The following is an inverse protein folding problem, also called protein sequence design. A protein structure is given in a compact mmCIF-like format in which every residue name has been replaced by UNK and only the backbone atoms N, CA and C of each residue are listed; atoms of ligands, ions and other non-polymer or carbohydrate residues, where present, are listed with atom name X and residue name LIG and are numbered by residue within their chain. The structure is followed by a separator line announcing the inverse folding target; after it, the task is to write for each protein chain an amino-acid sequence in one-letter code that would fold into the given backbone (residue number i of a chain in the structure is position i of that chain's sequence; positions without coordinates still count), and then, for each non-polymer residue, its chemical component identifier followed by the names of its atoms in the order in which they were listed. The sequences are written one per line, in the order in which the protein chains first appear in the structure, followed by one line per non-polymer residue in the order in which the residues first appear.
data_IF_494452634991
#
_entry.id   IF_494452634991
#
_cell.length_a   1.000
_cell.length_b   1.000
_cell.length_c   1.000
_cell.angle_alpha   90.00
_cell.angle_beta   90.00
_cell.angle_gamma   90.00
#
_symmetry.space_group_name_H-M   'P 1'
#
loop_
_entity.id
_entity.type
_entity.pdbx_description
1 polymer ?
#
# COMPACT_ATOMS: atom_id res chain seq x y z
N UNK A 1 49.89 39.51 3.57
CA UNK A 1 49.55 40.66 4.49
C UNK A 1 50.28 41.88 3.60
N UNK A 2 50.25 43.08 3.74
CA UNK A 2 48.95 43.89 3.72
C UNK A 2 47.80 44.10 3.20
N UNK A 3 46.11 44.29 4.05
CA UNK A 3 45.39 45.49 4.48
C UNK A 3 45.75 46.19 3.36
N UNK A 4 44.93 47.65 3.64
CA UNK A 4 43.59 47.81 4.58
C UNK A 4 42.18 47.67 3.38
N UNK A 5 41.28 48.49 3.77
CA UNK A 5 40.12 49.36 4.86
C UNK A 5 39.07 48.83 4.44
N UNK A 6 37.76 49.98 4.93
CA UNK A 6 36.89 50.08 4.80
C UNK A 6 35.80 51.37 4.92
N UNK A 7 34.13 51.32 4.11
CA UNK A 7 33.36 52.21 4.50
C UNK A 7 33.50 53.50 3.83
N UNK A 8 32.51 54.18 4.29
CA UNK A 8 31.09 54.05 4.26
C UNK A 8 29.98 54.49 3.03
N UNK A 9 28.68 53.76 3.30
CA UNK A 9 27.62 54.05 2.87
C UNK A 9 26.64 54.48 3.98
N UNK A 10 26.00 56.02 3.57
CA UNK A 10 25.17 56.62 4.98
C UNK A 10 23.63 56.30 4.81
N UNK A 11 23.06 56.58 6.24
CA UNK A 11 21.36 56.23 5.99
C UNK A 11 21.12 56.94 7.93
N UNK A 12 20.41 57.94 7.72
CA UNK A 12 19.21 59.02 8.54
C UNK A 12 18.58 59.74 7.70
N UNK A 13 17.78 60.81 8.06
CA UNK A 13 16.76 60.41 9.27
C UNK A 13 15.94 59.28 9.71
N UNK A 14 15.74 59.04 10.68
CA UNK A 14 15.49 59.46 12.16
C UNK A 14 13.83 60.11 12.01
N UNK A 15 13.00 59.68 13.35
CA UNK A 15 11.69 60.43 13.40
C UNK A 15 11.77 59.56 15.01
N UNK A 16 10.63 60.11 15.56
CA UNK A 16 10.87 59.84 17.07
C UNK A 16 10.01 60.23 18.26
N UNK A 17 9.58 59.74 19.59
CA UNK A 17 8.91 59.92 20.30
C UNK A 17 7.42 59.78 20.24
N UNK A 18 6.47 58.97 21.38
CA UNK A 18 6.73 59.17 22.74
C UNK A 18 6.03 58.15 23.28
N UNK A 19 6.21 57.63 25.24
CA UNK A 19 5.46 56.66 25.54
C UNK A 19 4.75 57.11 26.65
N UNK A 20 3.56 57.69 26.49
CA UNK A 20 2.63 58.03 27.26
C UNK A 20 1.28 57.32 26.87
N UNK A 21 0.27 56.96 27.78
CA UNK A 21 -1.08 56.20 27.61
C UNK A 21 -0.82 54.83 27.60
N UNK A 22 -1.87 54.57 27.71
CA UNK A 22 -2.83 54.00 28.72
C UNK A 22 -2.52 53.33 29.75
N UNK A 23 -3.47 53.42 30.89
CA UNK A 23 -3.06 52.68 32.31
C UNK A 23 -4.25 51.10 32.15
N UNK A 24 -3.92 49.83 32.70
CA UNK A 24 -4.57 48.71 33.65
C UNK A 24 -4.20 47.67 33.73
N UNK A 25 -2.99 47.57 34.24
CA UNK A 25 -3.14 46.98 35.68
C UNK A 25 -3.28 45.41 36.49
N UNK A 26 -2.59 44.84 36.46
CA UNK A 26 -2.00 43.96 37.17
C UNK A 26 -2.75 42.90 38.23
N UNK A 27 -2.46 41.54 37.81
CA UNK A 27 -2.54 39.85 38.59
C UNK A 27 -2.68 39.88 40.25
N UNK A 28 -2.56 38.70 40.78
CA UNK A 28 -2.13 37.71 41.73
C UNK A 28 -3.10 36.98 42.48
N UNK A 29 -2.34 36.00 43.43
CA UNK A 29 -2.40 35.62 44.63
C UNK A 29 -3.66 35.07 45.38
N UNK A 30 -3.82 33.44 44.94
CA UNK A 30 -3.76 32.29 46.28
C UNK A 30 -4.31 33.09 47.77
N UNK A 31 -5.52 31.61 47.63
CA UNK A 31 -5.87 31.30 49.68
C UNK A 31 -5.63 32.14 50.90
N UNK A 32 -7.00 32.19 51.17
CA UNK A 32 -6.95 32.22 53.09
C UNK A 32 -8.57 31.71 53.56
N UNK A 33 -8.65 30.59 54.56
CA UNK A 33 -9.14 30.86 55.63
C UNK A 33 -11.29 30.82 55.19
N UNK A 34 -12.11 30.04 56.42
CA UNK A 34 -13.34 29.71 56.14
C UNK A 34 -14.20 30.68 57.16
N UNK A 35 -15.38 30.50 56.69
CA UNK A 35 -16.89 31.18 57.55
C UNK A 35 -18.12 31.03 56.80
N UNK A 36 -19.05 30.15 56.34
CA UNK A 36 -19.97 30.75 58.13
C UNK A 36 -20.87 31.27 57.80
N UNK A 37 -21.88 31.70 57.31
CA UNK A 37 -23.09 30.18 57.40
C UNK A 37 -24.37 30.85 56.25
N UNK A 38 -25.04 30.00 55.40
CA UNK A 38 -26.20 29.30 55.98
C UNK A 38 -27.48 30.42 56.63
N UNK A 39 -28.81 30.65 55.97
CA UNK A 39 -29.07 28.95 54.78
C UNK A 39 -30.31 30.39 54.13
N UNK A 40 -30.65 30.02 52.68
CA UNK A 40 -32.22 29.78 52.36
C UNK A 40 -32.23 29.65 50.77
N UNK A 41 -32.85 29.11 49.71
CA UNK A 41 -33.75 27.99 50.14
C UNK A 41 -33.99 27.32 49.11
N UNK A 42 -34.06 25.60 49.21
CA UNK A 42 -34.59 25.17 47.73
C UNK A 42 -34.76 23.66 47.66
N UNK A 43 -35.93 22.69 47.38
CA UNK A 43 -35.70 21.33 47.45
C UNK A 43 -34.83 20.34 48.06
N UNK A 44 -35.04 18.98 48.61
CA UNK A 44 -34.24 17.88 48.33
C UNK A 44 -33.84 17.13 49.66
N UNK A 45 -34.73 17.30 50.78
CA UNK A 45 -34.42 16.50 52.12
C UNK A 45 -34.48 15.24 51.92
N UNK A 46 -33.55 14.55 52.71
CA UNK A 46 -33.12 13.12 52.70
C UNK A 46 -34.54 12.29 52.73
N UNK A 47 -34.29 11.31 52.22
CA UNK A 47 -35.33 9.78 52.97
C UNK A 47 -33.55 8.87 53.51
N UNK A 48 -33.91 8.87 54.43
CA UNK A 48 -32.83 7.98 55.05
C UNK A 48 -32.70 6.73 54.82
N UNK A 49 -32.28 5.90 53.48
CA UNK A 49 -31.53 4.53 53.60
C UNK A 49 -30.82 4.16 54.99
N UNK A 50 -31.12 3.32 55.65
CA UNK A 50 -30.44 2.82 56.96
C UNK A 50 -29.67 1.93 56.12
N UNK A 51 -28.30 1.88 56.69
CA UNK A 51 -27.22 1.35 56.09
C UNK A 51 -27.23 -0.13 56.88
N UNK A 52 -28.45 -0.94 56.10
CA UNK A 52 -28.66 -2.23 57.21
C UNK A 52 -27.31 -2.93 55.93
N UNK A 53 -26.26 -3.36 57.24
CA UNK A 53 -25.41 -4.48 56.79
C UNK A 53 -25.73 -5.79 56.71
N UNK A 54 -26.45 -5.61 55.36
CA UNK A 54 -26.70 -6.99 54.62
C UNK A 54 -25.76 -7.79 55.29
N UNK A 55 -25.31 -8.92 56.31
CA UNK A 55 -24.01 -9.63 56.51
C UNK A 55 -24.12 -10.55 55.15
N UNK A 56 -23.00 -9.81 54.64
CA UNK A 56 -22.65 -10.00 53.26
C UNK A 56 -22.39 -11.73 52.57
N UNK A 57 -23.46 -12.02 52.46
CA UNK A 57 -23.68 -13.57 52.19
C UNK A 57 -22.83 -14.10 51.52
N UNK A 58 -22.30 -15.20 51.92
CA UNK A 58 -21.05 -16.33 51.28
C UNK A 58 -22.19 -16.24 50.47
N UNK A 59 -21.63 -17.39 48.81
CA UNK A 59 -21.86 -17.33 47.83
C UNK A 59 -22.35 -18.97 48.08
N UNK A 60 -23.61 -19.64 48.61
CA UNK A 60 -23.95 -20.93 49.09
C UNK A 60 -24.21 -21.65 47.49
N UNK A 61 -24.77 -21.49 46.40
CA UNK A 61 -25.14 -22.26 45.56
C UNK A 61 -24.53 -21.53 44.13
N UNK A 62 -23.42 -21.84 43.34
CA UNK A 62 -23.57 -20.78 42.05
C UNK A 62 -24.21 -21.20 40.87
N UNK A 63 -24.77 -22.41 40.68
CA UNK A 63 -25.95 -22.67 40.03
C UNK A 63 -26.94 -21.64 39.62
N UNK A 64 -27.68 -22.15 41.07
CA UNK A 64 -29.04 -21.14 41.48
C UNK A 64 -28.57 -19.84 41.31
N UNK A 65 -27.28 -19.32 41.19
CA UNK A 65 -27.25 -18.27 41.46
C UNK A 65 -27.17 -17.50 39.59
N UNK A 66 -26.65 -18.33 39.15
CA UNK A 66 -26.75 -18.11 37.69
C UNK A 66 -27.28 -18.12 36.99
N UNK A 67 -28.49 -19.38 37.23
CA UNK A 67 -30.28 -19.48 37.30
C UNK A 67 -30.96 -18.58 37.13
N UNK A 68 -30.85 -17.40 38.42
CA UNK A 68 -31.98 -16.51 38.69
C UNK A 68 -30.99 -14.98 37.65
N UNK A 69 -30.06 -15.25 37.33
CA UNK A 69 -29.22 -14.03 36.91
C UNK A 69 -29.79 -14.26 35.23
N UNK A 70 -29.74 -15.97 34.47
CA UNK A 70 -29.70 -15.61 33.25
C UNK A 70 -31.11 -16.74 32.62
N UNK A 71 -31.94 -16.95 33.44
CA UNK A 71 -33.34 -17.33 33.46
C UNK A 71 -33.02 -18.57 32.79
N UNK A 72 -32.06 -19.21 32.59
CA UNK A 72 -31.67 -21.18 32.63
C UNK A 72 -30.72 -21.24 33.32
N UNK A 73 -30.77 -22.47 33.38
CA UNK A 73 -29.83 -23.39 34.04
C UNK A 73 -27.97 -23.19 33.11
N UNK A 74 -27.27 -23.37 33.98
CA UNK A 74 -26.21 -22.95 33.35
C UNK A 74 -25.46 -24.70 32.73
N UNK A 75 -24.61 -24.57 31.81
CA UNK A 75 -23.73 -25.52 31.06
C UNK A 75 -22.41 -25.77 31.99
N UNK A 76 -22.02 -26.69 31.75
CA UNK A 76 -20.61 -27.40 32.77
C UNK A 76 -20.03 -26.81 32.61
N UNK A 77 -19.41 -25.90 31.31
CA UNK A 77 -18.75 -24.97 31.16
C UNK A 77 -18.50 -23.91 31.50
N UNK A 78 -19.60 -23.32 32.11
CA UNK A 78 -20.68 -21.75 32.79
C UNK A 78 -20.25 -22.08 34.07
N UNK A 79 -20.84 -23.16 34.52
CA UNK A 79 -20.71 -23.71 36.16
C UNK A 79 -19.39 -23.64 36.42
N UNK A 80 -18.60 -24.26 36.06
CA UNK A 80 -17.10 -24.46 36.16
C UNK A 80 -16.56 -23.45 36.40
N UNK A 81 -16.98 -22.26 34.92
CA UNK A 81 -16.32 -20.88 35.60
C UNK A 81 -16.66 -19.93 36.49
N UNK A 82 -17.91 -20.07 36.90
CA UNK A 82 -18.36 -19.07 38.04
C UNK A 82 -17.92 -19.84 39.18
N UNK A 83 -17.53 -20.89 39.06
CA UNK A 83 -17.83 -21.47 40.42
C UNK A 83 -16.14 -21.33 41.01
N UNK A 84 -15.27 -21.50 39.95
CA UNK A 84 -13.74 -20.50 40.17
C UNK A 84 -13.92 -19.45 40.94
N UNK A 85 -14.80 -18.56 40.25
CA UNK A 85 -14.52 -17.02 40.78
C UNK A 85 -15.06 -16.81 42.00
N UNK A 86 -15.89 -18.01 42.84
CA UNK A 86 -16.64 -17.85 44.43
C UNK A 86 -15.54 -17.66 44.83
N UNK A 87 -14.06 -17.79 44.76
CA UNK A 87 -12.92 -17.83 45.89
C UNK A 87 -12.65 -16.15 45.47
N UNK A 88 -12.16 -15.50 44.11
CA UNK A 88 -12.29 -14.13 44.16
C UNK A 88 -13.02 -13.35 44.32
N UNK A 89 -14.61 -13.82 44.81
CA UNK A 89 -16.41 -13.04 45.05
C UNK A 89 -16.70 -13.77 45.69
N UNK A 90 -16.34 -13.84 47.41
CA UNK A 90 -16.95 -15.20 48.10
C UNK A 90 -18.12 -14.68 48.37
N UNK A 91 -19.21 -13.02 48.42
CA UNK A 91 -20.05 -12.71 48.79
C UNK A 91 -20.92 -12.64 47.51
N UNK A 92 -22.08 -13.12 47.21
CA UNK A 92 -22.78 -13.26 46.68
C UNK A 92 -23.76 -12.13 45.62
N UNK A 93 -23.38 -10.84 46.23
CA UNK A 93 -23.98 -9.51 45.36
C UNK A 93 -22.84 -9.31 44.63
N UNK A 94 -21.58 -9.80 44.61
CA UNK A 94 -20.46 -8.78 43.88
C UNK A 94 -20.46 -10.39 42.85
N UNK A 95 -20.59 -11.35 43.25
CA UNK A 95 -20.66 -12.37 41.92
C UNK A 95 -22.09 -12.38 41.26
N UNK A 96 -23.21 -12.07 41.26
CA UNK A 96 -24.60 -11.78 40.76
C UNK A 96 -24.19 -10.43 40.40
N UNK A 97 -23.87 -8.92 40.47
CA UNK A 97 -23.25 -8.26 39.89
C UNK A 97 -22.66 -8.46 38.75
N UNK A 98 -21.36 -9.58 39.28
CA UNK A 98 -20.08 -9.91 38.28
C UNK A 98 -21.12 -10.69 36.77
N UNK A 99 -22.01 -11.48 37.37
CA UNK A 99 -22.79 -12.11 36.15
C UNK A 99 -24.04 -11.30 35.62
N UNK A 100 -24.43 -10.33 36.57
CA UNK A 100 -24.79 -8.77 35.35
C UNK A 100 -24.63 -8.29 34.01
N UNK A 101 -23.46 -7.75 34.90
CA UNK A 101 -22.41 -7.31 33.66
C UNK A 101 -21.59 -7.75 32.61
N UNK A 102 -21.69 -9.53 32.67
CA UNK A 102 -21.76 -10.41 31.52
C UNK A 102 -22.91 -10.10 30.85
N UNK A 103 -24.00 -11.04 31.32
CA UNK A 103 -25.50 -10.59 30.46
C UNK A 103 -25.74 -9.52 29.85
N UNK A 104 -25.10 -8.54 30.46
CA UNK A 104 -25.78 -6.59 29.51
C UNK A 104 -25.00 -7.30 28.95
N UNK A 105 -23.56 -7.56 28.19
CA UNK A 105 -22.75 -7.84 27.17
C UNK A 105 -23.17 -9.68 26.49
N UNK A 106 -24.58 -9.95 26.54
CA UNK A 106 -24.29 -11.23 25.56
C UNK A 106 -23.48 -12.24 26.06
N UNK A 107 -22.60 -12.26 26.90
CA UNK A 107 -21.76 -13.19 27.01
C UNK A 107 -21.84 -13.90 29.19
N UNK A 108 -22.09 -14.88 28.56
CA UNK A 108 -22.74 -15.89 29.83
C UNK A 108 -21.17 -16.58 30.61
N UNK A 109 -20.35 -16.72 30.25
CA UNK A 109 -18.45 -17.42 30.66
C UNK A 109 -17.71 -16.55 30.11
N UNK A 110 -17.79 -15.36 30.39
CA UNK A 110 -16.63 -14.15 29.68
C UNK A 110 -15.41 -14.12 30.49
N UNK A 111 -14.56 -15.56 31.08
CA UNK A 111 -13.26 -15.60 31.61
C UNK A 111 -12.92 -17.02 30.90
N UNK A 112 -14.20 -17.85 29.59
CA UNK A 112 -13.53 -19.11 29.10
C UNK A 112 -12.45 -18.11 28.31
N UNK A 113 -12.95 -16.91 27.59
CA UNK A 113 -11.72 -16.17 27.12
C UNK A 113 -10.68 -15.65 27.84
N UNK A 114 -10.04 -16.38 28.84
CA UNK A 114 -8.85 -16.07 29.22
C UNK A 114 -7.98 -16.77 28.81
N UNK A 115 -7.79 -17.60 28.59
CA UNK A 115 -7.26 -19.03 27.49
C UNK A 115 -7.16 -18.43 26.09
N UNK A 116 -7.94 -17.73 25.41
CA UNK A 116 -8.20 -17.05 24.05
C UNK A 116 -6.71 -16.05 24.09
N UNK A 117 -6.46 -15.89 22.85
CA UNK A 117 -5.56 -14.94 22.29
C UNK A 117 -6.11 -13.33 22.66
N UNK A 118 -7.34 -13.02 22.58
CA UNK A 118 -8.24 -11.91 22.42
C UNK A 118 -8.59 -11.63 24.09
N UNK A 119 -7.96 -12.74 25.06
CA UNK A 119 -8.38 -12.19 26.64
C UNK A 119 -7.23 -11.95 26.92
N UNK A 120 -6.10 -12.36 25.98
CA UNK A 120 -4.13 -12.03 26.29
C UNK A 120 -3.84 -10.48 26.46
N UNK A 121 -4.75 -10.13 25.33
CA UNK A 121 -4.62 -8.49 24.85
C UNK A 121 -4.19 -7.67 25.58
N UNK A 122 -4.80 -7.17 26.66
CA UNK A 122 -4.57 -6.71 27.93
C UNK A 122 -3.34 -6.71 28.66
N UNK A 123 -3.05 -7.78 28.90
CA UNK A 123 -1.35 -8.30 29.78
C UNK A 123 -0.10 -7.84 29.11
N UNK A 124 -0.67 -8.26 27.38
CA UNK A 124 0.40 -8.18 26.52
C UNK A 124 0.79 -6.75 26.17
N UNK A 125 -0.06 -5.82 25.85
CA UNK A 125 -0.34 -4.21 25.66
C UNK A 125 0.43 -3.88 27.19
N UNK A 126 -0.24 -4.02 28.09
CA UNK A 126 0.51 -3.74 29.29
C UNK A 126 1.78 -4.32 29.69
N UNK A 127 2.49 -5.29 29.12
CA UNK A 127 3.92 -5.64 28.69
C UNK A 127 4.55 -4.89 28.20
N UNK A 128 4.25 -4.29 26.93
CA UNK A 128 4.93 -3.77 25.66
C UNK A 128 4.57 -2.20 26.17
N UNK A 129 3.66 -1.81 26.57
CA UNK A 129 3.42 -0.19 26.81
C UNK A 129 3.48 0.28 28.29
N UNK A 130 4.25 -0.75 28.95
CA UNK A 130 3.89 -0.52 30.67
C UNK A 130 2.96 0.46 30.82
N UNK A 131 1.70 0.60 30.74
CA UNK A 131 0.46 1.10 31.35
C UNK A 131 -0.66 0.15 30.38
N UNK A 132 -1.68 0.30 31.17
CA UNK A 132 -2.86 -0.72 30.97
C UNK A 132 -3.49 0.00 29.63
N UNK A 133 -4.08 -0.73 28.71
CA UNK A 133 -4.93 0.02 27.15
C UNK A 133 -6.18 0.76 28.15
N UNK A 134 -6.33 1.70 27.34
CA UNK A 134 -8.21 2.21 27.34
C UNK A 134 -9.04 1.39 26.19
N UNK A 135 -10.34 1.93 26.71
CA UNK A 135 -11.31 1.22 26.21
C UNK A 135 -11.15 1.06 24.28
N UNK A 136 -10.53 2.09 23.90
CA UNK A 136 -10.14 2.64 22.70
C UNK A 136 -9.16 1.29 21.57
N UNK A 137 -8.16 1.42 22.86
CA UNK A 137 -6.78 0.75 22.51
C UNK A 137 -7.27 -0.98 22.34
N UNK A 138 -7.87 -1.28 23.71
CA UNK A 138 -8.33 -2.80 24.14
C UNK A 138 -9.55 -3.40 22.88
N UNK A 139 -10.63 -2.16 22.50
CA UNK A 139 -11.10 -2.89 21.41
C UNK A 139 -10.64 -2.85 20.00
N UNK A 140 -9.16 -2.09 19.47
CA UNK A 140 -8.25 -2.10 18.43
C UNK A 140 -8.17 -3.59 18.24
N UNK A 141 -7.55 -4.07 19.61
CA UNK A 141 -6.05 -4.72 19.05
C UNK A 141 -7.25 -6.23 19.76
N UNK A 142 -8.09 -6.08 20.74
CA UNK A 142 -9.23 -7.44 20.36
C UNK A 142 -10.02 -7.71 18.88
N UNK A 143 -10.23 -6.58 18.37
CA UNK A 143 -10.95 -7.15 16.86
C UNK A 143 -9.87 -7.28 15.96
N UNK A 144 -8.71 -6.65 15.74
CA UNK A 144 -7.77 -7.77 14.71
C UNK A 144 -7.24 -8.85 15.19
N UNK A 145 -7.66 -9.35 16.73
CA UNK A 145 -7.19 -10.83 17.08
C UNK A 145 -8.53 -11.41 16.54
N UNK A 146 -9.90 -11.23 17.12
CA UNK A 146 -11.42 -12.02 16.72
C UNK A 146 -11.57 -11.71 15.26
N UNK A 147 -10.88 -11.32 14.54
CA UNK A 147 -11.19 -11.00 12.81
C UNK A 147 -9.61 -12.27 12.40
N UNK A 148 -9.41 -12.53 13.12
CA UNK A 148 -7.57 -12.98 12.46
C UNK A 148 -6.70 -12.62 11.87
N UNK A 149 -7.21 -11.29 11.93
CA UNK A 149 -6.04 -10.72 11.59
C UNK A 149 -4.56 -10.66 12.15
N UNK A 150 -4.67 -10.74 13.64
CA UNK A 150 -3.20 -11.36 14.19
C UNK A 150 -4.04 -12.70 15.52
N UNK A 151 -4.13 -13.78 14.26
CA UNK A 151 -4.19 -15.10 14.66
C UNK A 151 -3.22 -15.37 15.77
N UNK A 152 -2.20 -15.33 16.15
CA UNK A 152 -1.04 -15.59 16.94
C UNK A 152 -0.73 -14.95 17.89
N UNK A 153 -0.06 -15.20 19.30
CA UNK A 153 0.83 -14.38 20.20
C UNK A 153 1.82 -13.63 19.46
N UNK A 154 2.43 -14.06 18.67
CA UNK A 154 3.62 -13.77 17.80
C UNK A 154 3.45 -12.57 17.16
N UNK A 155 2.76 -12.85 16.78
CA UNK A 155 1.89 -11.61 15.49
C UNK A 155 1.52 -10.30 16.47
N UNK A 156 0.80 -11.02 17.44
CA UNK A 156 0.02 -10.18 18.71
C UNK A 156 0.89 -8.75 18.80
N UNK A 157 2.08 -9.88 19.76
CA UNK A 157 3.43 -9.10 20.79
C UNK A 157 4.21 -8.24 19.36
N UNK A 158 4.53 -8.66 18.20
CA UNK A 158 5.25 -8.33 17.37
C UNK A 158 4.84 -7.12 16.86
N UNK A 159 3.17 -6.75 17.03
CA UNK A 159 2.51 -5.54 16.06
C UNK A 159 2.61 -4.80 17.39
N UNK A 160 2.17 -4.89 18.67
CA UNK A 160 2.30 -4.38 19.90
C UNK A 160 3.70 -3.48 19.96
N UNK A 161 4.72 -4.03 19.44
CA UNK A 161 5.70 -3.54 19.89
C UNK A 161 6.75 -2.54 18.74
N UNK A 162 6.08 -2.77 17.84
CA UNK A 162 5.97 -1.73 16.54
C UNK A 162 5.25 -0.77 16.38
N UNK A 163 4.02 -0.70 17.20
CA UNK A 163 3.18 0.23 17.31
C UNK A 163 3.81 1.50 18.94
N UNK A 164 4.57 0.38 19.35
CA UNK A 164 5.24 1.64 20.46
C UNK A 164 6.42 1.91 19.83
N UNK A 165 7.36 1.52 18.74
CA UNK A 165 8.07 1.61 18.33
C UNK A 165 8.11 3.37 17.20
N UNK A 166 6.91 3.31 16.75
CA UNK A 166 6.05 4.22 16.21
C UNK A 166 5.59 5.06 16.95
N UNK A 167 5.92 5.34 18.53
CA UNK A 167 5.06 6.17 19.54
C UNK A 167 3.44 6.20 19.66
N UNK A 168 2.63 5.48 19.05
CA UNK A 168 1.28 5.01 18.80
C UNK A 168 0.64 3.67 19.60
N UNK A 169 -0.19 3.78 19.91
CA UNK A 169 -1.13 2.89 20.75
C UNK A 169 -1.81 1.80 20.15
N UNK A 170 -2.35 2.78 18.61
CA UNK A 170 -3.17 1.87 17.74
C UNK A 170 -2.59 2.37 16.36
N UNK A 171 -3.64 1.90 15.45
CA UNK A 171 -3.12 2.34 14.21
C UNK A 171 -4.43 2.97 13.34
N UNK A 172 -4.41 2.80 12.03
CA UNK A 172 -6.04 2.98 11.25
C UNK A 172 -6.57 1.68 11.19
N UNK A 173 -7.41 1.63 10.63
CA UNK A 173 -8.70 0.48 9.88
C UNK A 173 -9.82 0.37 10.91
N UNK A 174 -10.70 -0.31 10.17
CA UNK A 174 -11.89 -0.45 10.87
C UNK A 174 -11.58 -2.67 11.15
N UNK A 175 -12.88 -2.89 11.95
CA UNK A 175 -13.22 -4.18 12.01
C UNK A 175 -13.45 -4.78 10.90
N UNK A 176 -14.16 -4.71 9.97
CA UNK A 176 -14.53 -4.57 8.70
C UNK A 176 -13.63 -4.90 7.70
N UNK A 177 -12.48 -4.13 7.78
CA UNK A 177 -11.34 -4.34 7.35
C UNK A 177 -10.10 -4.91 7.52
N UNK A 178 -10.01 -5.67 8.95
CA UNK A 178 -9.31 -6.18 9.84
C UNK A 178 -10.10 -7.79 9.49
N UNK A 179 -11.47 -8.05 9.03
CA UNK A 179 -12.14 -9.29 9.04
C UNK A 179 -11.52 -9.62 7.47
N UNK A 180 -11.90 -8.52 6.81
CA UNK A 180 -11.20 -8.74 4.97
C UNK A 180 -10.22 -9.12 4.84
N UNK A 181 -9.24 -8.66 5.77
CA UNK A 181 -7.76 -8.75 5.53
C UNK A 181 -7.21 -10.42 5.56
N UNK A 182 -8.27 -10.78 6.46
CA UNK A 182 -8.01 -12.22 7.07
C UNK A 182 -8.70 -13.31 6.00
N UNK A 183 -9.31 -12.61 5.24
CA UNK A 183 -10.03 -13.58 4.14
C UNK A 183 -9.25 -13.74 2.70
N UNK A 184 -8.24 -12.78 2.90
CA UNK A 184 -7.33 -12.83 1.22
C UNK A 184 -7.81 -11.66 0.36
N UNK A 185 -9.08 -11.10 0.83
CA UNK A 185 -10.21 -10.21 0.08
C UNK A 185 -9.11 -8.67 -0.11
N UNK A 186 -8.49 -8.63 0.69
CA UNK A 186 -7.43 -7.36 0.73
C UNK A 186 -6.07 -7.46 0.89
N UNK A 187 -5.70 -6.92 -0.50
CA UNK A 187 -4.52 -6.84 -1.37
C UNK A 187 -3.74 -6.09 -0.48
N UNK A 188 -2.33 -6.28 0.52
CA UNK A 188 -0.74 -5.98 0.48
C UNK A 188 -0.29 -6.51 1.43
N UNK A 189 0.56 -6.99 0.88
CA UNK A 189 1.65 -7.74 2.43
C UNK A 189 2.64 -6.42 1.95
N UNK A 190 2.52 -5.21 2.55
CA UNK A 190 3.28 -4.15 2.75
C UNK A 190 4.70 -4.72 3.24
N UNK A 191 5.60 -5.10 2.90
CA UNK A 191 7.22 -4.93 3.51
C UNK A 191 7.51 -3.45 3.60
N UNK A 192 8.32 -3.21 4.76
CA UNK A 192 9.29 -1.63 5.30
C UNK A 192 9.75 -1.38 3.81
N UNK A 193 9.68 -2.30 2.85
CA UNK A 193 10.17 -1.40 1.31
C UNK A 193 8.97 -0.45 0.95
N UNK A 194 7.87 -1.04 1.41
CA UNK A 194 6.30 -0.29 0.64
C UNK A 194 6.42 1.40 1.07
N UNK A 195 6.60 1.23 2.34
CA UNK A 195 6.13 2.94 3.10
C UNK A 195 7.59 3.58 2.79
N UNK A 196 9.04 3.14 2.57
CA UNK A 196 9.42 4.13 1.73
C UNK A 196 9.05 4.15 0.25
N UNK A 197 8.91 3.29 -0.64
CA UNK A 197 8.63 3.36 -2.00
C UNK A 197 7.67 4.49 -2.10
N UNK A 198 6.46 4.36 -1.16
CA UNK A 198 5.41 5.21 -1.49
C UNK A 198 5.78 6.93 -1.21
N UNK A 199 6.74 7.12 0.15
CA UNK A 199 7.37 8.60 0.18
C UNK A 199 8.35 9.01 -0.70
N UNK A 200 8.86 8.22 -1.49
CA UNK A 200 10.23 8.67 -2.72
C UNK A 200 8.80 8.40 -4.21
N UNK A 201 7.74 8.63 -4.09
CA UNK A 201 6.58 8.15 -5.74
C UNK A 201 6.65 7.22 -6.00
N UNK A 202 7.15 5.75 -5.66
CA UNK A 202 7.36 4.60 -5.92
C UNK A 202 5.53 3.82 -5.65
N UNK A 203 5.16 3.78 -6.53
CA UNK A 203 3.83 2.84 -6.29
C UNK A 203 3.82 1.59 -5.19
N UNK A 204 2.54 1.58 -4.61
CA UNK A 204 2.76 0.81 -3.44
C UNK A 204 2.25 -0.55 -3.68
N UNK A 205 2.61 -1.12 -4.98
CA UNK A 205 2.65 -2.19 -6.06
C UNK A 205 3.98 -3.16 -5.86
N UNK A 206 4.16 -4.45 -5.33
CA UNK A 206 5.18 -5.15 -5.10
C UNK A 206 6.10 -5.52 -6.57
N UNK A 207 5.54 -5.07 -7.43
CA UNK A 207 6.10 -4.91 -8.84
C UNK A 207 6.46 -3.72 -9.46
N UNK A 208 6.24 -3.06 -8.83
CA UNK A 208 6.94 -1.29 -8.95
C UNK A 208 5.44 -1.06 -9.99
N UNK A 209 5.34 0.40 -10.02
CA UNK A 209 4.56 0.81 -10.86
C UNK A 209 4.62 0.48 -12.10
N UNK A 210 3.19 1.01 -13.07
CA UNK A 210 2.69 0.52 -14.60
C UNK A 210 4.10 1.55 -15.73
N UNK A 211 4.97 1.30 -16.30
CA UNK A 211 5.63 1.77 -16.99
C UNK A 211 4.89 1.32 -18.73
N UNK A 212 5.12 2.25 -19.38
CA UNK A 212 4.72 2.55 -20.70
C UNK A 212 5.66 2.58 -22.06
N UNK A 213 5.88 1.28 -22.60
CA UNK A 213 7.04 1.38 -23.71
C UNK A 213 6.71 1.04 -24.76
N UNK A 214 6.52 1.79 -25.59
CA UNK A 214 6.60 2.14 -27.12
C UNK A 214 7.56 1.04 -28.08
N UNK A 215 6.30 0.62 -28.67
CA UNK A 215 7.33 -1.10 -28.93
C UNK A 215 7.58 -1.08 -30.56
N UNK A 216 6.34 -0.50 -31.73
CA UNK A 216 6.51 -0.46 -32.81
C UNK A 216 5.39 0.46 -33.31
N UNK A 217 6.11 1.25 -33.95
CA UNK A 217 5.13 2.42 -34.82
C UNK A 217 4.74 2.07 -36.36
N UNK A 218 3.55 1.96 -36.85
CA UNK A 218 3.08 1.86 -37.85
C UNK A 218 2.17 2.79 -38.42
N UNK A 219 2.49 3.46 -39.73
CA UNK A 219 2.26 4.07 -40.68
C UNK A 219 1.56 3.98 -41.95
N UNK A 220 0.14 4.33 -41.62
CA UNK A 220 -0.61 3.78 -42.78
C UNK A 220 -1.10 2.59 -42.89
N UNK A 221 -1.00 2.12 -41.91
CA UNK A 221 -0.86 0.40 -41.11
C UNK A 221 -1.86 -0.09 -40.46
N UNK A 222 -2.72 -0.79 -39.93
CA UNK A 222 -3.12 -1.52 -38.77
C UNK A 222 -2.16 -2.22 -38.04
N UNK A 223 -2.59 -1.90 -36.76
CA UNK A 223 -1.30 -2.89 -35.95
C UNK A 223 -2.53 -4.21 -35.82
N UNK A 224 -2.10 -5.22 -35.62
CA UNK A 224 -2.14 -6.97 -35.39
C UNK A 224 -1.78 -7.18 -33.81
N UNK A 225 -2.71 -7.52 -33.30
CA UNK A 225 -2.58 -8.37 -31.49
C UNK A 225 -3.52 -9.72 -31.86
N UNK A 226 -2.57 -10.40 -31.11
CA UNK A 226 -3.45 -11.96 -30.71
C UNK A 226 -2.85 -12.38 -29.22
N UNK A 227 -3.27 -13.37 -28.71
CA UNK A 227 -2.66 -13.85 -27.32
C UNK A 227 -1.72 -15.36 -27.83
N UNK A 228 -1.01 -15.11 -26.75
CA UNK A 228 -0.30 -17.16 -26.92
C UNK A 228 -1.62 -18.14 -26.66
N UNK A 229 -2.55 -17.60 -26.03
CA UNK A 229 -3.96 -18.36 -25.49
C UNK A 229 -5.17 -17.14 -26.18
N UNK A 230 -5.68 -17.41 -24.93
CA UNK A 230 -7.26 -16.34 -24.46
C UNK A 230 -6.61 -14.88 -24.00
N UNK A 231 -7.06 -13.91 -25.19
CA UNK A 231 -7.14 -12.74 -24.19
C UNK A 231 -8.47 -12.02 -24.40
N UNK A 232 -8.13 -10.82 -24.21
CA UNK A 232 -9.60 -9.83 -24.68
C UNK A 232 -8.99 -8.42 -25.17
N UNK A 233 -9.68 -7.49 -25.72
CA UNK A 233 -10.06 -6.69 -26.12
C UNK A 233 -11.12 -5.40 -24.79
N UNK A 234 -10.10 -4.61 -24.45
CA UNK A 234 -11.18 -3.43 -23.48
C UNK A 234 -10.81 -2.35 -23.93
N UNK A 235 -12.00 -1.74 -24.01
CA UNK A 235 -12.29 -0.52 -24.46
C UNK A 235 -12.60 1.02 -23.62
N UNK A 236 -12.81 1.87 -23.61
CA UNK A 236 -13.45 3.21 -22.69
C UNK A 236 -14.39 2.81 -21.73
N UNK A 237 -15.83 2.66 -22.77
CA UNK A 237 -17.27 2.32 -22.68
C UNK A 237 -17.62 1.23 -21.62
N UNK A 238 -16.19 0.64 -20.90
CA UNK A 238 -16.57 -0.80 -20.86
C UNK A 238 -16.62 -2.29 -21.18
N UNK A 239 -16.82 -1.93 -22.59
CA UNK A 239 -17.42 -2.80 -23.59
C UNK A 239 -15.64 -3.92 -23.11
N UNK A 240 -15.57 -5.11 -23.32
CA UNK A 240 -15.02 -6.30 -23.27
C UNK A 240 -15.61 -7.59 -24.06
N UNK A 241 -14.63 -7.21 -24.72
CA UNK A 241 -14.56 -8.83 -26.10
C UNK A 241 -13.10 -9.52 -25.90
N UNK A 242 -13.95 -11.20 -25.29
CA UNK A 242 -12.76 -12.28 -25.59
C UNK A 242 -12.31 -12.70 -26.75
N UNK A 243 -11.40 -13.20 -27.00
CA UNK A 243 -10.89 -13.98 -28.23
C UNK A 243 -10.00 -15.13 -28.04
N UNK A 244 -10.01 -16.28 -28.54
CA UNK A 244 -9.19 -17.51 -28.62
C UNK A 244 -7.48 -17.12 -29.28
N UNK A 245 -6.57 -16.75 -28.94
CA UNK A 245 -5.25 -16.95 -29.57
C UNK A 245 -4.81 -18.08 -29.58
N UNK A 246 -3.60 -18.53 -30.22
CA UNK A 246 -3.25 -17.73 -31.32
C UNK A 246 -4.36 -17.24 -32.71
N UNK A 247 -5.15 -18.32 -32.64
CA UNK A 247 -6.16 -18.27 -33.97
C UNK A 247 -6.79 -16.94 -34.34
N UNK A 248 -7.36 -16.38 -33.79
CA UNK A 248 -8.34 -14.88 -33.72
C UNK A 248 -7.45 -13.78 -33.50
N UNK A 249 -6.97 -12.76 -34.33
CA UNK A 249 -6.40 -11.88 -34.84
C UNK A 249 -7.36 -10.64 -34.72
N UNK A 250 -7.37 -9.70 -33.96
CA UNK A 250 -7.24 -8.38 -34.11
C UNK A 250 -6.65 -7.35 -34.58
N UNK A 251 -7.21 -6.41 -35.51
CA UNK A 251 -7.01 -5.91 -36.22
C UNK A 251 -7.10 -4.20 -35.43
N UNK A 252 -6.22 -3.22 -35.31
CA UNK A 252 -6.89 -1.87 -34.78
C UNK A 252 -5.99 -1.00 -36.29
N UNK A 253 -7.03 0.18 -36.50
CA UNK A 253 -6.18 1.08 -37.57
C UNK A 253 -6.99 2.23 -37.14
N UNK A 254 -6.45 3.40 -37.73
CA UNK A 254 -6.93 4.69 -37.95
C UNK A 254 -7.56 4.92 -38.68
N UNK A 255 -8.90 5.64 -38.49
CA UNK A 255 -10.54 6.47 -39.45
C UNK A 255 -10.39 7.64 -39.33
N UNK A 256 -9.10 8.86 -38.90
CA UNK A 256 -9.48 9.90 -38.91
C UNK A 256 -9.41 10.29 -37.64
N UNK A 257 -10.68 10.46 -37.14
CA UNK A 257 -11.81 10.69 -36.09
C UNK A 257 -11.87 9.25 -34.64
N UNK A 258 -11.12 8.36 -35.37
CA UNK A 258 -11.35 7.41 -34.26
C UNK A 258 -10.74 5.78 -34.79
N UNK A 259 -10.70 4.62 -33.69
CA UNK A 259 -9.86 3.74 -33.85
C UNK A 259 -11.03 2.53 -34.70
N UNK A 260 -10.38 2.35 -35.63
CA UNK A 260 -11.33 0.99 -36.27
C UNK A 260 -11.05 -0.16 -35.47
N UNK A 261 -11.85 -1.25 -35.05
CA UNK A 261 -11.26 -2.16 -34.40
C UNK A 261 -12.02 -3.61 -34.89
N UNK A 262 -11.07 -4.37 -35.87
CA UNK A 262 -12.01 -5.39 -36.78
C UNK A 262 -11.13 -6.89 -36.06
N UNK A 263 -12.01 -7.94 -35.81
CA UNK A 263 -11.24 -9.20 -35.37
C UNK A 263 -11.98 -10.14 -35.64
N UNK A 264 -11.59 -11.08 -35.61
CA UNK A 264 -12.44 -12.62 -36.42
C UNK A 264 -13.48 -12.93 -35.57
N UNK A 265 -14.43 -13.58 -36.61
CA UNK A 265 -15.56 -13.70 -36.55
C UNK A 265 -16.75 -13.23 -37.08
N UNK A 266 -16.05 -11.91 -37.82
CA UNK A 266 -16.70 -10.89 -38.04
C UNK A 266 -16.98 -9.49 -37.25
N UNK A 267 -15.94 -9.36 -35.73
CA UNK A 267 -16.22 -8.79 -35.34
C UNK A 267 -15.94 -7.24 -35.92
N UNK A 268 -16.67 -6.31 -35.84
CA UNK A 268 -16.23 -4.81 -35.84
C UNK A 268 -16.61 -3.98 -34.66
N UNK A 269 -15.99 -3.05 -34.54
CA UNK A 269 -16.31 -1.64 -33.70
C UNK A 269 -15.59 -0.01 -34.10
N UNK A 270 -15.92 0.58 -33.42
CA UNK A 270 -15.10 2.09 -33.37
C UNK A 270 -15.40 2.89 -32.40
N UNK A 271 -14.45 3.25 -32.03
CA UNK A 271 -13.97 3.83 -30.78
C UNK A 271 -13.17 5.31 -30.76
N UNK A 272 -13.57 5.86 -30.20
CA UNK A 272 -12.76 7.44 -29.98
C UNK A 272 -11.53 6.87 -28.92
N UNK A 273 -11.18 5.74 -27.85
CA UNK A 273 -10.36 5.37 -26.92
C UNK A 273 -9.58 4.46 -27.67
N UNK A 274 -8.53 5.07 -27.29
CA UNK A 274 -7.03 3.70 -27.28
C UNK A 274 -7.24 2.23 -27.10
N UNK A 275 -7.73 0.89 -28.14
CA UNK A 275 -7.87 -0.26 -27.48
C UNK A 275 -6.79 -0.51 -26.56
N UNK A 276 -7.08 -1.91 -25.83
CA UNK A 276 -6.63 -2.08 -24.98
C UNK A 276 -6.83 -3.47 -24.80
N UNK A 277 -5.36 -4.37 -24.83
CA UNK A 277 -5.85 -5.82 -24.82
C UNK A 277 -5.07 -6.47 -23.78
N UNK A 278 -5.25 -6.95 -23.34
CA UNK A 278 -4.34 -8.39 -21.87
C UNK A 278 -4.61 -9.83 -22.30
N UNK A 279 -4.03 -10.76 -22.02
CA UNK A 279 -4.36 -12.25 -22.26
C UNK A 279 -5.19 -12.56 -20.87
N UNK A 280 -6.19 -13.33 -21.02
CA UNK A 280 -6.48 -14.24 -20.02
C UNK A 280 -5.36 -14.86 -18.92
N UNK A 281 -5.94 -14.95 -17.11
CA UNK A 281 -4.94 -16.05 -16.57
C UNK A 281 -3.41 -15.85 -16.20
N UNK A 282 -3.03 -14.72 -17.25
CA UNK A 282 -1.46 -14.68 -17.38
C UNK A 282 -1.09 -14.76 -18.73
N UNK A 283 -2.26 -14.82 -19.16
CA UNK A 283 -1.30 -15.38 -20.47
C UNK A 283 -0.52 -14.39 -21.43
N UNK A 284 0.28 -14.75 -22.47
CA UNK A 284 1.21 -13.58 -22.90
C UNK A 284 0.01 -12.80 -24.20
N UNK A 285 0.16 -11.62 -24.35
CA UNK A 285 -0.64 -10.80 -25.68
C UNK A 285 0.94 -11.12 -26.39
N UNK A 286 -0.04 -10.85 -28.13
CA UNK A 286 1.41 -11.35 -28.82
C UNK A 286 1.44 -10.09 -29.94
N UNK A 287 2.37 -8.74 -30.05
CA UNK A 287 2.01 -7.72 -31.21
C UNK A 287 2.55 -8.65 -32.67
N UNK A 288 1.37 -9.33 -33.63
CA UNK A 288 1.19 -10.12 -34.69
C UNK A 288 1.50 -8.72 -35.78
N UNK A 289 1.86 -8.03 -35.89
CA UNK A 289 2.21 -6.72 -36.65
C UNK A 289 3.85 -6.88 -36.83
N UNK A 290 4.60 -6.74 -35.15
CA UNK A 290 6.15 -7.29 -35.04
C UNK A 290 6.46 -8.88 -35.77
N UNK A 291 7.29 -8.39 -36.78
CA UNK A 291 7.87 -10.04 -37.75
C UNK A 291 8.82 -10.12 -37.54
N UNK A 292 9.84 -8.72 -36.91
CA UNK A 292 11.18 -8.83 -36.69
C UNK A 292 11.71 -8.03 -35.40
N UNK A 293 12.73 -8.92 -34.93
CA UNK A 293 13.37 -8.02 -34.14
C UNK A 293 13.21 -6.69 -33.65
N UNK A 294 12.46 -5.63 -32.93
CA UNK A 294 13.31 -4.25 -32.21
C UNK A 294 14.67 -4.27 -32.94
N UNK A 295 14.83 -2.62 -33.27
CA UNK A 295 15.78 -2.10 -33.57
C UNK A 295 17.17 -2.38 -32.30
N UNK A 296 18.45 -2.71 -32.56
CA UNK A 296 19.12 -3.06 -31.73
C UNK A 296 19.55 -4.46 -30.54
N UNK A 297 18.53 -4.80 -30.91
CA UNK A 297 18.04 -6.38 -30.04
C UNK A 297 18.72 -7.13 -30.71
N UNK A 298 19.43 -8.11 -29.71
CA UNK A 298 20.52 -9.38 -30.44
C UNK A 298 19.79 -10.64 -30.45
N UNK A 299 20.38 -11.19 -31.84
CA UNK A 299 19.67 -12.58 -32.22
C UNK A 299 18.68 -12.98 -33.40
N UNK A 300 18.04 -14.11 -33.76
CA UNK A 300 16.43 -14.04 -34.26
C UNK A 300 15.52 -14.05 -33.72
N UNK A 301 14.08 -13.71 -34.52
CA UNK A 301 13.17 -13.88 -34.52
C UNK A 301 12.30 -12.53 -34.33
N UNK A 302 10.87 -12.46 -33.76
CA UNK A 302 10.12 -11.72 -33.44
C UNK A 302 10.04 -10.77 -32.45
N UNK A 303 10.42 -11.35 -31.47
CA UNK A 303 10.18 -11.55 -29.84
C UNK A 303 9.46 -10.26 -29.44
N UNK A 304 7.91 -10.38 -29.94
CA UNK A 304 6.59 -10.34 -29.45
C UNK A 304 5.09 -10.39 -28.89
N UNK A 305 5.95 -11.32 -27.79
CA UNK A 305 5.07 -11.94 -25.97
C UNK A 305 5.43 -10.86 -25.63
N UNK A 306 4.20 -10.13 -25.06
CA UNK A 306 4.66 -9.22 -23.88
C UNK A 306 3.66 -9.30 -22.93
N UNK A 307 4.67 -9.38 -21.74
CA UNK A 307 3.63 -8.88 -20.35
C UNK A 307 2.37 -8.54 -19.88
N UNK A 308 1.50 -8.12 -19.21
CA UNK A 308 0.40 -6.70 -18.76
C UNK A 308 -0.52 -6.67 -19.75
N UNK A 309 -0.91 -5.27 -20.18
CA UNK A 309 -1.66 -4.80 -21.57
C UNK A 309 -0.75 -4.33 -22.87
N UNK A 310 -0.82 -4.42 -23.78
CA UNK A 310 -0.53 -4.03 -24.80
C UNK A 310 -1.89 -3.16 -25.66
N UNK A 311 -1.69 -1.68 -25.59
CA UNK A 311 -2.61 -0.73 -25.62
C UNK A 311 -1.95 -0.41 -27.37
N UNK A 312 -2.73 -0.52 -28.46
CA UNK A 312 -2.87 0.59 -29.54
C UNK A 312 -3.66 1.99 -29.58
N UNK A 313 -2.23 3.10 -29.64
CA UNK A 313 -2.46 4.45 -29.51
C UNK A 313 -2.16 5.28 -30.98
N UNK A 314 -2.72 6.35 -31.41
CA UNK A 314 -2.62 7.07 -32.01
C UNK A 314 -1.43 7.79 -32.11
N UNK A 315 -0.54 7.95 -32.35
CA UNK A 315 0.87 9.05 -32.58
C UNK A 315 0.88 10.55 -33.10
N UNK A 316 1.89 10.87 -32.89
CA UNK A 316 1.68 12.27 -33.39
C UNK A 316 1.59 12.64 -34.95
N UNK A 317 2.39 11.64 -35.91
CA UNK A 317 2.89 11.63 -36.68
C UNK A 317 0.91 11.12 -37.28
N UNK A 318 1.36 11.86 -38.78
CA UNK A 318 -0.07 11.91 -38.88
C UNK A 318 -0.34 10.55 -39.84
N UNK A 319 -1.22 9.49 -39.51
CA UNK A 319 -1.83 8.14 -39.60
C UNK A 319 -1.25 7.07 -39.32
N UNK A 320 -0.62 7.80 -38.16
CA UNK A 320 0.70 6.67 -37.20
C UNK A 320 -0.23 5.93 -36.21
N UNK A 321 0.02 4.97 -36.01
CA UNK A 321 -0.07 3.89 -34.38
C UNK A 321 1.01 3.33 -33.79
N UNK A 322 1.21 3.80 -32.09
CA UNK A 322 1.93 2.84 -31.63
C UNK A 322 1.20 1.63 -30.94
N UNK A 323 2.06 0.62 -31.03
CA UNK A 323 1.82 -0.47 -29.92
C UNK A 323 2.78 -0.11 -28.54
N UNK A 324 1.87 -0.30 -27.88
CA UNK A 324 2.51 0.30 -26.13
C UNK A 324 2.34 -0.58 -25.05
N UNK A 325 3.24 -1.61 -24.68
CA UNK A 325 2.84 -1.84 -23.42
C UNK A 325 3.29 -1.55 -22.68
N UNK A 326 2.33 -1.61 -21.55
CA UNK A 326 2.21 -1.17 -20.18
C UNK A 326 2.17 -2.32 -19.34
N UNK A 327 2.73 -1.97 -18.75
CA UNK A 327 3.80 -3.25 -17.80
C UNK A 327 4.49 -3.36 -16.35
N UNK A 328 4.33 -3.71 -15.81
CA UNK A 328 4.84 -3.63 -14.31
C UNK A 328 6.89 -3.88 -14.27
N UNK A 329 7.38 -2.58 -13.69
CA UNK A 329 8.61 -2.21 -13.87
C UNK A 329 9.39 -3.99 -13.32
N UNK A 330 9.15 -4.22 -12.70
CA UNK A 330 9.48 -6.02 -12.51
C UNK A 330 9.72 -7.12 -13.55
N UNK A 331 8.45 -6.66 -14.11
CA UNK A 331 8.43 -7.19 -15.24
C UNK A 331 8.90 -6.96 -16.79
N UNK A 332 8.74 -5.66 -16.84
CA UNK A 332 9.68 -4.65 -17.48
C UNK A 332 11.11 -5.00 -17.62
N UNK A 333 11.93 -4.89 -16.74
CA UNK A 333 13.29 -4.83 -16.06
C UNK A 333 13.59 -6.56 -17.18
N UNK A 334 13.01 -8.00 -16.62
CA UNK A 334 12.99 -8.93 -17.12
C UNK A 334 13.38 -9.40 -18.22
N UNK A 335 12.54 -8.64 -19.48
CA UNK A 335 12.61 -8.23 -20.52
C UNK A 335 13.15 -8.13 -21.49
N UNK A 336 14.59 -7.02 -20.79
CA UNK A 336 15.31 -6.32 -21.18
C UNK A 336 16.45 -7.29 -22.59
N UNK A 337 17.32 -6.40 -23.10
CA UNK A 337 17.56 -7.25 -24.38
C UNK A 337 19.44 -6.94 -24.46
N UNK A 338 19.43 -5.73 -23.41
CA UNK A 338 20.64 -5.34 -22.89
C UNK A 338 22.01 -6.18 -22.66
N UNK A 339 21.62 -7.22 -22.54
CA UNK A 339 22.38 -8.55 -22.37
C UNK A 339 22.76 -9.81 -22.72
N UNK A 340 23.46 -10.25 -22.43
CA UNK A 340 23.32 -12.18 -22.75
C UNK A 340 23.56 -13.03 -21.75
N UNK A 341 23.18 -13.94 -21.73
CA UNK A 341 23.05 -15.35 -20.67
C UNK A 341 24.82 -15.71 -20.35
N UNK A 342 25.60 -15.68 -20.71
CA UNK A 342 27.28 -15.74 -20.42
C UNK A 342 27.63 -14.34 -20.45
N UNK A 343 27.01 -13.40 -19.42
CA UNK A 343 27.76 -12.20 -18.76
C UNK A 343 27.69 -12.20 -17.04
N UNK A 344 28.64 -12.17 -16.36
CA UNK A 344 28.53 -12.42 -15.31
C UNK A 344 27.56 -11.95 -14.33
N UNK A 345 26.96 -12.83 -12.94
CA UNK A 345 25.92 -12.72 -12.34
C UNK A 345 26.00 -11.18 -11.78
N UNK A 346 27.00 -10.46 -11.23
CA UNK A 346 27.16 -9.35 -10.84
C UNK A 346 27.30 -8.15 -11.64
N UNK A 347 27.10 -8.62 -13.06
CA UNK A 347 26.73 -7.16 -13.78
C UNK A 347 25.41 -7.46 -14.18
N UNK A 348 25.50 -8.63 -14.38
CA UNK A 348 23.47 -8.56 -14.60
C UNK A 348 22.75 -8.21 -13.65
N UNK A 349 23.42 -8.10 -12.19
CA UNK A 349 22.27 -7.56 -11.40
C UNK A 349 22.62 -5.80 -11.70
N UNK A 350 23.96 -5.40 -11.11
CA UNK A 350 24.43 -4.13 -12.03
C UNK A 350 23.20 -3.18 -12.95
N UNK A 351 22.89 -4.08 -13.90
CA UNK A 351 22.62 -3.53 -15.47
C UNK A 351 20.93 -3.21 -14.86
N UNK A 352 20.85 -4.43 -13.96
CA UNK A 352 19.01 -4.66 -13.29
C UNK A 352 18.61 -3.30 -12.71
N UNK A 353 19.80 -2.91 -11.86
CA UNK A 353 19.41 -1.53 -10.79
C UNK A 353 19.39 -0.69 -11.87
N UNK A 354 20.46 -0.59 -12.56
CA UNK A 354 20.55 0.74 -13.49
C UNK A 354 19.54 1.08 -14.52
N UNK A 355 18.91 -0.33 -15.36
CA UNK A 355 17.90 -0.11 -15.78
C UNK A 355 16.42 0.16 -15.32
N UNK A 356 16.23 -0.49 -14.27
CA UNK A 356 15.37 -0.36 -13.33
C UNK A 356 15.52 1.19 -12.78
N UNK A 357 16.43 1.92 -12.65
CA UNK A 357 16.52 3.23 -11.84
C UNK A 357 16.22 4.14 -13.09
N UNK A 358 16.70 3.97 -14.77
CA UNK A 358 16.31 4.77 -15.96
C UNK A 358 15.20 4.51 -16.10
N UNK A 359 14.24 3.75 -16.51
CA UNK A 359 13.08 3.73 -16.59
C UNK A 359 12.13 4.73 -15.58
N UNK A 360 12.04 4.53 -14.24
CA UNK A 360 11.98 4.98 -13.18
C UNK A 360 12.02 6.63 -13.62
N UNK A 361 13.48 6.60 -13.47
CA UNK A 361 13.55 8.27 -14.06
C UNK A 361 12.61 9.07 -14.47
N UNK A 362 12.83 8.33 -16.05
CA UNK A 362 11.98 9.10 -17.04
C UNK A 362 10.23 8.92 -16.69
N UNK A 363 9.82 7.62 -15.77
CA UNK A 363 7.96 7.74 -15.34
C UNK A 363 7.93 8.81 -14.53
N UNK A 364 9.19 9.22 -13.56
CA UNK A 364 8.68 10.68 -12.75
C UNK A 364 8.66 12.02 -13.29
N UNK A 365 9.56 11.79 -14.34
CA UNK A 365 9.84 13.07 -14.77
C UNK A 365 9.01 13.47 -16.44
N UNK A 366 8.09 12.86 -16.41
CA UNK A 366 6.83 13.23 -17.51
C UNK A 366 7.36 12.09 -18.80
N UNK A 367 8.04 11.37 -18.83
CA UNK A 367 8.29 10.54 -19.87
C UNK A 367 9.16 10.96 -20.84
N UNK A 368 10.05 10.66 -22.16
CA UNK A 368 10.43 10.94 -22.97
C UNK A 368 9.61 11.25 -23.70
N UNK A 369 8.62 10.72 -23.99
CA UNK A 369 7.17 10.46 -24.99
C UNK A 369 6.11 10.71 -24.16
N UNK A 370 5.83 11.68 -23.98
CA UNK A 370 4.39 12.18 -23.62
C UNK A 370 3.61 12.51 -24.43
N UNK A 371 3.84 12.94 -25.45
CA UNK A 371 2.68 13.06 -26.59
C UNK A 371 2.09 12.18 -27.51
N UNK A 372 3.14 10.97 -27.78
CA UNK A 372 2.80 9.18 -28.11
C UNK A 372 2.42 8.82 -27.32
N UNK A 373 2.69 9.21 -25.81
CA UNK A 373 1.55 8.33 -24.83
C UNK A 373 2.29 7.44 -23.77
N UNK A 374 3.69 7.65 -24.15
CA UNK A 374 4.67 6.37 -23.43
C UNK A 374 5.83 6.88 -22.77
N UNK A 375 6.39 6.29 -22.00
CA UNK A 375 7.62 6.55 -21.62
C UNK A 375 8.69 6.38 -21.81
N UNK A 376 9.26 5.63 -22.96
CA UNK A 376 10.89 5.06 -23.25
C UNK A 376 10.16 4.46 -24.82
N UNK A 377 11.12 4.45 -25.65
CA UNK A 377 10.93 3.47 -26.63
C UNK A 377 11.92 1.89 -26.53
N UNK A 378 11.53 0.87 -27.24
CA UNK A 378 12.26 -0.34 -26.58
C UNK A 378 13.69 -0.70 -27.84
N UNK A 379 14.19 0.36 -27.96
CA UNK A 379 15.51 0.52 -28.88
C UNK A 379 16.62 1.15 -28.56
N UNK A 380 17.63 1.41 -29.11
CA UNK A 380 18.72 2.05 -28.55
C UNK A 380 19.10 3.14 -28.04
N UNK A 381 18.27 4.01 -28.12
CA UNK A 381 17.86 5.76 -28.30
C UNK A 381 17.47 5.45 -26.55
N UNK A 382 16.38 4.55 -26.32
CA UNK A 382 15.99 4.62 -24.50
C UNK A 382 16.85 3.20 -24.21
N UNK A 383 16.18 2.22 -23.64
CA UNK A 383 16.71 1.29 -23.67
C UNK A 383 16.01 -0.41 -24.56
N UNK A 384 16.96 -1.26 -24.73
CA UNK A 384 16.76 -2.46 -25.57
C UNK A 384 15.74 -3.47 -24.76
N UNK A 385 14.38 -3.22 -25.24
CA UNK A 385 13.05 -4.26 -24.65
C UNK A 385 12.60 -5.32 -25.56
N UNK A 386 12.45 -6.49 -25.67
CA UNK A 386 12.55 -7.86 -26.25
C UNK A 386 11.16 -8.29 -25.27
N UNK A 387 10.67 -8.26 -24.11
CA UNK A 387 9.45 -8.84 -24.25
C UNK A 387 9.97 -10.24 -23.35
N UNK A 388 8.78 -10.92 -23.40
CA UNK A 388 8.91 -12.39 -22.46
C UNK A 388 9.46 -13.32 -23.43
N UNK A 389 9.53 -13.21 -24.78
CA UNK A 389 10.85 -14.46 -25.55
C UNK A 389 12.21 -13.97 -25.25
N UNK A 390 12.81 -12.91 -25.01
CA UNK A 390 14.07 -12.12 -24.66
C UNK A 390 14.13 -12.92 -22.96
N UNK A 391 13.84 -12.42 -21.97
CA UNK A 391 13.21 -13.25 -20.42
C UNK A 391 13.86 -14.96 -21.08
N UNK A 392 12.82 -15.40 -21.29
CA UNK A 392 13.23 -16.91 -21.95
C UNK A 392 14.45 -17.22 -22.50
N UNK A 393 15.36 -16.34 -23.31
CA UNK A 393 16.53 -16.23 -23.84
C UNK A 393 17.67 -16.40 -22.46
N UNK A 394 17.38 -15.24 -21.44
CA UNK A 394 18.55 -14.87 -20.36
C UNK A 394 17.73 -15.21 -19.35
N UNK A 395 17.79 -16.72 -18.71
CA UNK A 395 17.52 -17.11 -17.28
C UNK A 395 18.60 -16.44 -16.04
N UNK A 396 19.64 -16.72 -16.43
CA UNK A 396 20.54 -15.69 -15.34
C UNK A 396 20.17 -14.41 -15.11
N UNK A 397 20.02 -13.48 -16.48
CA UNK A 397 19.54 -11.97 -16.06
C UNK A 397 18.66 -11.96 -15.73
N UNK A 398 17.73 -12.87 -15.89
CA UNK A 398 16.17 -12.88 -15.59
C UNK A 398 16.12 -13.31 -13.78
N UNK A 399 16.93 -13.98 -13.17
CA UNK A 399 17.19 -14.23 -11.80
C UNK A 399 17.47 -13.18 -11.15
N UNK A 400 19.04 -12.34 -11.87
CA UNK A 400 19.58 -11.64 -11.27
C UNK A 400 18.47 -10.13 -11.30
N UNK A 401 17.69 -10.42 -11.77
CA UNK A 401 16.49 -8.77 -11.93
C UNK A 401 15.90 -9.35 -10.55
N UNK A 402 15.44 -10.62 -10.18
CA UNK A 402 14.34 -10.81 -9.07
C UNK A 402 15.10 -10.48 -7.71
N UNK A 403 16.52 -11.04 -7.79
CA UNK A 403 17.43 -11.04 -6.83
C UNK A 403 17.73 -9.37 -6.03
N UNK A 404 17.62 -8.22 -7.45
CA UNK A 404 17.49 -7.23 -7.18
C UNK A 404 16.09 -6.16 -7.10
N UNK A 405 15.40 -7.06 -7.23
CA UNK A 405 13.76 -6.40 -7.23
C UNK A 405 13.56 -5.27 -6.15
N UNK A 406 12.98 -4.19 -6.81
CA UNK A 406 13.19 -3.00 -6.35
C UNK A 406 14.20 -2.07 -6.04
N UNK A 407 15.66 -2.64 -6.04
CA UNK A 407 16.56 -1.70 -6.14
C UNK A 407 17.12 -0.97 -7.35
N UNK A 408 17.18 0.22 -6.71
CA UNK A 408 17.83 1.96 -7.74
C UNK A 408 18.56 2.73 -6.89
N UNK A 409 19.05 3.17 -7.77
CA UNK A 409 20.25 4.16 -7.48
C UNK A 409 19.52 5.21 -7.61
N UNK A 410 19.58 5.91 -6.57
CA UNK A 410 18.70 7.09 -5.67
C UNK A 410 20.13 8.55 -5.47
N UNK A 411 19.58 9.72 -5.95
CA UNK A 411 20.09 11.20 -5.46
C UNK A 411 18.78 11.85 -5.15
N UNK A 412 19.43 12.42 -3.69
CA UNK A 412 18.82 13.17 -3.21
C UNK A 412 16.99 12.66 -2.80
N UNK A 413 16.96 11.23 -2.90
CA UNK A 413 16.02 10.71 -2.55
C UNK A 413 15.63 10.04 -3.91
N UNK A 414 15.74 10.29 -5.44
CA UNK A 414 14.87 10.88 -6.23
C UNK A 414 16.03 9.63 -6.95
N UNK A 415 14.91 8.53 -8.09
CA UNK A 415 16.24 7.96 -8.80
C UNK A 415 16.84 9.25 -10.02
N UNK A 416 18.17 8.34 -10.35
CA UNK A 416 19.21 9.60 -11.35
C UNK A 416 19.11 8.77 -12.76
N UNK A 417 19.54 9.83 -13.49
CA UNK A 417 19.35 9.97 -14.86
C UNK A 417 20.51 8.64 -15.26
N UNK A 418 19.89 7.10 -14.72
CA UNK A 418 21.29 5.77 -14.98
C UNK A 418 21.24 5.59 -16.27
N UNK A 419 21.95 6.64 -17.19
CA UNK A 419 22.77 6.37 -18.37
C UNK A 419 23.87 5.32 -18.13
N UNK A 420 23.66 4.04 -18.96
CA UNK A 420 24.86 3.55 -19.23
C UNK A 420 25.58 3.34 -20.86
N UNK A 421 26.42 2.44 -20.97
CA UNK A 421 27.04 2.02 -22.37
C UNK A 421 27.51 0.86 -22.50
N UNK A 422 27.92 0.31 -23.85
CA UNK A 422 28.57 -0.89 -23.39
C UNK A 422 30.21 -0.71 -23.42
N UNK A 423 31.01 0.07 -24.33
CA UNK A 423 32.30 0.07 -23.88
C UNK A 423 32.96 0.96 -23.88
N UNK A 424 34.24 1.95 -22.87
CA UNK A 424 34.91 3.11 -22.89
C UNK A 424 36.27 2.94 -23.14
N UNK A 425 37.29 3.72 -23.76
CA UNK A 425 38.24 3.73 -23.89
C UNK A 425 39.36 3.89 -22.75
N UNK A 426 38.68 3.00 -21.36
CA UNK A 426 39.22 3.37 -20.74
C UNK A 426 38.56 4.28 -19.53
N UNK A 427 37.71 5.02 -19.42
CA UNK A 427 37.22 5.95 -18.90
C UNK A 427 35.63 6.26 -19.14
N UNK A 428 35.54 6.79 -18.11
CA UNK A 428 33.95 7.53 -17.95
C UNK A 428 33.55 8.80 -18.41
N UNK A 429 32.75 9.45 -19.28
CA UNK A 429 32.81 10.47 -19.62
C UNK A 429 31.67 11.09 -18.66
N UNK A 430 31.63 12.55 -18.04
CA UNK A 430 31.27 13.12 -17.38
C UNK A 430 30.24 13.62 -17.85
N UNK A 431 29.01 14.17 -17.17
CA UNK A 431 27.48 14.24 -17.96
C UNK A 431 27.66 16.17 -18.78
N UNK A 432 28.95 16.86 -18.61
CA UNK A 432 28.97 18.07 -19.25
C UNK A 432 29.54 17.98 -20.93
N UNK A 433 30.28 16.91 -20.50
CA UNK A 433 30.83 15.82 -21.99
C UNK A 433 30.05 14.95 -23.18
N UNK A 434 28.76 15.27 -23.04
CA UNK A 434 28.20 14.14 -23.91
C UNK A 434 26.47 14.81 -24.48
#
# INVERSE_FOLDING_TARGET
MPAHSLKPLGASPAHDFDLRDFFAYTTHNVRRILGILMIVAGVGALFAFSASIALAAPVKDVGKLFTQVYGRAPTATELKYWEGRRNEKPVESELRGAMLHAKSRGNAAAGAAAGSLAGKVPQLFKHTFRRDPNDKEKRYWTDRVTCKDLATEKALTGALSFHKSKGVAVGSGTKEEFCARAKGEGSRSASRVGGLNESLGFSGHVMGPLVRIGLLEAKGKGIQVTGSGKYFLRLSDGTKKVFNGPEQTVTVSWGGNGYIVKGSGGYKTETDSAPRFAGMEGEPVVLASQKTKPSGVPGAGPYNRYRGILEVRVGDARDSLWAINEVRTEEYVRGLAETTDAAPPEFHKALSVLARTYVLYHHYNGGRQPHNGFTIRNNANDQLYAGLDYEARVPDFREQSISTKGQVVTYDGRPIAALYFSQSNGHTKSGEEV
#
